data_IF_207186378837
#
_entry.id   IF_207186378837
#
_cell.length_a   1.000
_cell.length_b   1.000
_cell.length_c   1.000
_cell.angle_alpha   90.00
_cell.angle_beta   90.00
_cell.angle_gamma   90.00
#
_symmetry.space_group_name_H-M   'P 1'
#
loop_
_entity.id
_entity.type
_entity.pdbx_description
1 polymer ?
#
# COMPACT_ATOMS: atom_id res chain seq x y z
N UNK A 1 -19.87 38.99 48.17
CA UNK A 1 -18.70 38.89 47.13
C UNK A 1 -18.09 37.54 47.30
N UNK A 2 -19.01 36.44 47.02
CA UNK A 2 -18.18 35.03 47.20
C UNK A 2 -17.53 34.71 45.48
N UNK A 3 -16.05 34.85 45.79
CA UNK A 3 -15.29 34.92 44.45
C UNK A 3 -15.35 32.75 44.44
N UNK A 4 -15.87 32.57 42.96
CA UNK A 4 -15.96 31.46 42.84
C UNK A 4 -14.20 31.23 42.18
N UNK A 5 -13.97 29.94 43.26
CA UNK A 5 -12.73 29.20 42.46
C UNK A 5 -13.08 28.25 41.35
N UNK A 6 -12.48 28.57 40.18
CA UNK A 6 -12.07 27.94 38.91
C UNK A 6 -11.68 26.67 39.42
N UNK A 7 -11.75 25.73 39.10
CA UNK A 7 -11.49 24.31 39.80
C UNK A 7 -10.15 23.73 38.30
N UNK A 8 -9.21 24.13 38.23
CA UNK A 8 -8.54 23.56 37.39
C UNK A 8 -8.27 22.43 37.30
N UNK A 9 -8.97 21.79 35.75
CA UNK A 9 -9.32 20.27 35.73
C UNK A 9 -7.74 20.43 35.00
N UNK A 10 -6.91 18.63 35.83
CA UNK A 10 -5.71 18.98 35.24
C UNK A 10 -5.75 18.21 34.00
N UNK A 11 -4.98 18.70 32.62
CA UNK A 11 -5.05 18.07 31.37
C UNK A 11 -4.30 16.59 31.81
N UNK A 12 -4.48 15.70 31.50
CA UNK A 12 -4.84 14.19 31.80
C UNK A 12 -3.38 14.27 30.58
N UNK A 13 -2.34 13.94 31.24
CA UNK A 13 -0.93 14.03 30.18
C UNK A 13 -0.97 12.75 29.28
N UNK A 14 -0.54 13.11 28.05
CA UNK A 14 -1.16 11.80 27.19
C UNK A 14 -0.02 10.54 27.64
N UNK A 15 -1.17 9.10 27.88
CA UNK A 15 -0.48 8.25 28.58
C UNK A 15 0.26 7.83 27.59
N UNK A 16 1.90 7.56 27.44
CA UNK A 16 2.89 6.94 26.70
C UNK A 16 2.29 5.71 26.03
N UNK A 17 2.41 5.37 24.86
CA UNK A 17 2.14 4.00 24.91
C UNK A 17 2.69 3.24 23.61
N UNK A 18 3.91 2.94 24.81
CA UNK A 18 5.41 2.26 24.09
C UNK A 18 4.93 1.09 22.88
N UNK A 19 4.43 0.10 23.40
CA UNK A 19 4.13 -1.18 23.01
C UNK A 19 3.01 -1.07 21.62
N UNK A 20 2.25 0.05 21.62
CA UNK A 20 1.35 0.33 20.27
C UNK A 20 2.28 1.15 19.05
N UNK A 21 3.38 1.97 20.07
CA UNK A 21 4.08 2.30 18.94
C UNK A 21 5.16 1.37 18.21
N UNK A 22 5.71 0.81 19.66
CA UNK A 22 6.96 -0.07 19.17
C UNK A 22 6.24 -1.21 17.83
N UNK A 23 5.36 -1.47 17.57
CA UNK A 23 4.57 -2.49 16.95
C UNK A 23 4.28 -1.62 15.39
N UNK A 24 4.07 -0.81 15.92
CA UNK A 24 3.22 -0.27 14.24
C UNK A 24 4.53 0.59 13.70
N UNK A 25 5.43 0.51 14.31
CA UNK A 25 7.19 1.28 13.93
C UNK A 25 7.65 -0.39 13.14
N UNK A 26 7.82 -1.18 14.31
CA UNK A 26 8.40 -2.49 13.35
C UNK A 26 7.59 -3.39 12.22
N UNK A 27 6.37 -2.73 12.42
CA UNK A 27 5.86 -3.30 10.76
C UNK A 27 5.81 -2.41 9.57
N UNK A 28 5.74 -1.31 9.83
CA UNK A 28 6.37 -0.15 9.03
C UNK A 28 7.34 -0.55 8.32
N UNK A 29 8.82 -0.71 9.15
CA UNK A 29 9.67 -1.15 8.91
C UNK A 29 10.09 -2.34 8.16
N UNK A 30 9.59 -3.41 8.33
CA UNK A 30 9.41 -4.37 7.99
C UNK A 30 8.72 -4.16 6.48
N UNK A 31 7.48 -3.69 5.85
CA UNK A 31 7.01 -2.52 5.14
C UNK A 31 7.62 -2.18 4.11
N UNK A 32 8.25 -1.36 4.75
CA UNK A 32 9.61 -0.23 3.87
C UNK A 32 10.54 -0.60 3.33
N UNK A 33 11.12 -1.86 4.03
CA UNK A 33 12.53 -2.60 3.10
C UNK A 33 11.61 -3.55 1.94
N UNK A 34 10.31 -3.51 2.14
CA UNK A 34 9.55 -4.71 1.42
C UNK A 34 9.85 -3.74 -0.08
N UNK A 35 9.01 -2.37 0.23
CA UNK A 35 8.53 -1.52 -0.65
C UNK A 35 10.15 -1.25 -1.02
N UNK A 36 11.18 -0.94 -0.71
CA UNK A 36 12.35 -0.34 -1.42
C UNK A 36 13.08 -1.75 -2.30
N UNK A 37 12.60 -2.58 -1.85
CA UNK A 37 12.98 -4.11 -2.41
C UNK A 37 12.18 -4.00 -4.07
N UNK A 38 10.74 -3.94 -3.37
CA UNK A 38 9.85 -3.64 -4.66
C UNK A 38 10.50 -2.38 -5.58
N UNK A 39 10.56 -1.44 -5.28
CA UNK A 39 11.17 -0.26 -5.94
C UNK A 39 12.69 -0.75 -6.98
N UNK A 40 12.97 -1.29 -6.53
CA UNK A 40 14.44 -2.31 -6.68
C UNK A 40 14.41 -2.71 -8.30
N UNK A 41 13.37 -3.69 -7.67
CA UNK A 41 12.44 -4.82 -8.96
C UNK A 41 12.49 -3.89 -9.79
N UNK A 42 11.32 -2.78 -9.59
CA UNK A 42 10.67 -2.44 -10.85
C UNK A 42 11.65 -1.28 -11.90
N UNK A 43 12.79 -1.21 -11.24
CA UNK A 43 13.82 0.16 -11.85
C UNK A 43 14.75 -1.07 -12.58
N UNK A 44 15.28 -2.14 -12.02
CA UNK A 44 16.01 -2.91 -12.27
C UNK A 44 15.82 -3.39 -13.55
N UNK A 45 14.23 -4.60 -13.23
CA UNK A 45 14.16 -4.91 -14.34
C UNK A 45 12.93 -4.26 -15.51
N UNK A 46 12.20 -3.39 -15.20
CA UNK A 46 11.45 -2.93 -16.09
C UNK A 46 11.91 -1.34 -16.86
N UNK A 47 12.65 -0.97 -15.85
CA UNK A 47 13.47 0.38 -15.92
C UNK A 47 14.46 0.17 -16.95
N UNK A 48 15.36 -0.65 -17.09
CA UNK A 48 16.52 -0.56 -17.46
C UNK A 48 16.31 -1.32 -18.94
N UNK A 49 15.39 -2.41 -19.17
CA UNK A 49 14.82 -2.69 -20.40
C UNK A 49 14.00 -1.51 -21.05
N UNK A 50 13.05 -0.97 -20.47
CA UNK A 50 12.81 0.30 -21.27
C UNK A 50 13.89 1.02 -22.10
N UNK A 51 14.95 1.70 -21.33
CA UNK A 51 16.02 2.54 -21.52
C UNK A 51 16.94 1.92 -22.80
N UNK A 52 17.19 0.61 -22.86
CA UNK A 52 17.76 -0.13 -23.45
C UNK A 52 16.93 -0.49 -24.90
N UNK A 53 15.59 -0.14 -25.10
CA UNK A 53 14.65 -0.18 -25.86
C UNK A 53 14.12 -2.24 -25.73
N UNK A 54 14.36 -2.64 -25.23
CA UNK A 54 14.33 -3.83 -25.16
C UNK A 54 12.66 -4.17 -24.36
N UNK A 55 11.60 -3.61 -25.35
CA UNK A 55 10.44 -3.68 -25.11
C UNK A 55 9.88 -5.14 -24.37
N UNK A 56 10.41 -6.17 -25.60
CA UNK A 56 9.50 -7.65 -25.82
C UNK A 56 10.17 -8.30 -24.27
N UNK A 57 11.41 -7.78 -23.66
CA UNK A 57 11.49 -8.51 -22.18
C UNK A 57 11.00 -7.81 -20.84
N UNK A 58 9.78 -6.93 -21.20
CA UNK A 58 8.63 -6.78 -20.35
C UNK A 58 8.08 -8.32 -19.50
N UNK A 59 8.00 -8.97 -20.94
CA UNK A 59 7.15 -10.04 -20.91
C UNK A 59 8.07 -11.35 -19.97
N UNK A 60 9.24 -11.36 -19.73
CA UNK A 60 9.95 -12.46 -19.48
C UNK A 60 9.69 -12.67 -18.33
N UNK A 61 9.11 -12.21 -17.20
CA UNK A 61 8.45 -12.36 -16.61
C UNK A 61 6.86 -12.66 -16.44
N UNK A 62 6.26 -14.17 -16.22
CA UNK A 62 4.99 -14.55 -16.65
C UNK A 62 3.52 -14.44 -15.94
N UNK A 63 2.74 -14.49 -16.36
CA UNK A 63 1.17 -13.72 -15.69
C UNK A 63 0.95 -12.38 -16.24
N UNK A 64 1.43 -11.54 -16.63
CA UNK A 64 1.40 -10.38 -17.37
C UNK A 64 1.60 -10.09 -18.48
N UNK A 65 0.83 -10.07 -19.85
CA UNK A 65 1.61 -9.97 -20.74
C UNK A 65 2.35 -8.34 -20.52
N UNK A 66 2.97 -7.86 -20.63
CA UNK A 66 3.36 -6.39 -20.75
C UNK A 66 3.32 -5.60 -21.89
N UNK A 67 4.37 -6.16 -23.20
CA UNK A 67 4.27 -5.62 -24.28
C UNK A 67 3.66 -6.50 -25.13
N UNK A 68 2.69 -5.73 -26.34
CA UNK A 68 2.04 -6.65 -27.44
C UNK A 68 2.42 -5.52 -28.70
N UNK A 69 2.52 -6.42 -29.59
CA UNK A 69 3.30 -5.94 -30.66
C UNK A 69 2.15 -5.06 -31.46
N UNK A 70 2.30 -4.32 -31.86
CA UNK A 70 1.36 -2.76 -32.48
C UNK A 70 0.32 -2.23 -31.45
N UNK A 71 0.16 -2.60 -30.41
CA UNK A 71 -0.37 -1.82 -29.18
C UNK A 71 0.40 -0.81 -28.47
N UNK A 72 1.00 -0.09 -29.13
CA UNK A 72 1.42 1.47 -29.02
C UNK A 72 0.97 1.78 -27.42
N UNK A 73 -0.16 2.46 -27.75
CA UNK A 73 -0.98 3.06 -26.31
C UNK A 73 -0.99 2.01 -25.12
N UNK A 74 -1.26 0.85 -25.20
CA UNK A 74 -1.57 -0.16 -24.54
C UNK A 74 -0.09 -0.44 -23.88
N UNK A 75 0.90 -0.13 -24.32
CA UNK A 75 2.68 -0.70 -24.17
C UNK A 75 2.80 0.92 -23.25
N UNK A 76 2.52 2.08 -23.54
CA UNK A 76 3.17 3.17 -23.05
C UNK A 76 1.89 3.30 -21.42
N UNK A 77 0.59 2.99 -21.80
CA UNK A 77 0.24 2.85 -20.15
C UNK A 77 0.52 1.76 -19.92
N UNK A 78 0.54 0.43 -19.71
CA UNK A 78 1.69 -0.63 -19.19
C UNK A 78 2.76 0.09 -18.56
N UNK A 79 4.15 0.54 -19.10
CA UNK A 79 5.24 0.43 -18.81
C UNK A 79 5.05 2.47 -17.81
N UNK A 80 4.26 3.15 -18.03
CA UNK A 80 4.29 4.46 -17.11
C UNK A 80 3.21 4.19 -16.21
N UNK A 81 2.37 3.03 -15.86
CA UNK A 81 1.84 2.78 -14.64
C UNK A 81 2.72 1.70 -13.70
N UNK A 82 3.76 1.20 -14.54
CA UNK A 82 4.81 0.24 -13.79
C UNK A 82 5.35 0.95 -13.19
N UNK A 83 6.30 2.08 -13.98
CA UNK A 83 7.30 3.14 -13.36
C UNK A 83 6.88 4.12 -12.57
N UNK A 84 5.48 4.21 -12.69
CA UNK A 84 4.98 5.14 -11.55
C UNK A 84 4.18 4.53 -10.52
N UNK A 85 4.00 3.56 -9.91
CA UNK A 85 4.31 2.31 -9.02
C UNK A 85 5.71 2.66 -8.26
N UNK A 86 6.65 2.59 -8.72
CA UNK A 86 7.88 2.72 -7.92
C UNK A 86 7.69 4.08 -7.28
N UNK A 87 6.91 5.38 -8.34
CA UNK A 87 7.30 6.63 -7.80
C UNK A 87 6.23 6.83 -6.12
N UNK A 88 5.13 6.25 -6.69
CA UNK A 88 3.64 6.61 -5.51
C UNK A 88 4.71 5.60 -4.55
N UNK A 89 5.04 4.41 -4.04
CA UNK A 89 6.01 4.03 -3.39
C UNK A 89 6.59 4.60 -2.63
N UNK A 90 7.85 5.52 -2.94
CA UNK A 90 8.81 6.12 -2.58
C UNK A 90 8.22 7.31 -1.77
N UNK A 91 7.38 7.98 -2.67
CA UNK A 91 6.75 8.65 -2.28
C UNK A 91 5.31 8.51 -0.90
N UNK A 92 5.16 8.06 -1.17
CA UNK A 92 4.37 7.61 -0.22
C UNK A 92 5.40 7.41 1.25
N UNK A 93 6.29 6.43 1.08
CA UNK A 93 7.26 6.43 2.31
C UNK A 93 7.88 7.58 2.75
N UNK A 94 8.34 8.52 2.48
CA UNK A 94 8.43 9.79 2.50
C UNK A 94 7.30 10.49 3.16
N UNK A 95 5.88 10.55 3.00
CA UNK A 95 4.85 11.19 3.21
C UNK A 95 5.04 10.64 5.36
N UNK A 96 5.58 9.50 5.28
CA UNK A 96 5.08 9.07 6.59
C UNK A 96 6.20 8.88 7.51
N UNK A 97 7.52 9.34 6.87
CA UNK A 97 8.26 9.80 8.01
C UNK A 97 8.19 11.17 8.75
N UNK A 98 8.10 11.21 9.96
CA UNK A 98 7.63 12.62 10.40
C UNK A 98 8.85 13.14 10.75
N UNK A 99 10.11 12.76 10.92
CA UNK A 99 11.40 14.26 10.20
C UNK A 99 11.11 14.59 9.30
N UNK A 100 11.05 13.95 8.40
CA UNK A 100 10.95 14.89 6.91
C UNK A 100 9.93 16.01 7.15
N UNK A 101 8.36 15.58 7.70
CA UNK A 101 7.66 16.66 7.08
C UNK A 101 7.51 17.83 8.39
N UNK A 102 8.54 17.43 9.68
CA UNK A 102 8.87 18.49 10.67
C UNK A 102 9.94 19.39 10.31
N UNK A 103 10.90 18.25 9.39
CA UNK A 103 12.07 19.13 8.91
C UNK A 103 11.96 19.78 7.76
N UNK A 104 11.66 19.31 6.78
CA UNK A 104 11.40 19.87 5.41
C UNK A 104 9.95 20.09 4.74
N UNK A 105 8.79 20.71 5.73
CA UNK A 105 7.86 20.89 5.19
C UNK A 105 7.25 21.33 3.84
N UNK A 106 8.30 21.66 2.87
CA UNK A 106 8.04 22.17 1.64
C UNK A 106 7.79 20.74 0.73
N UNK A 107 8.96 20.16 1.51
CA UNK A 107 8.93 18.81 0.64
C UNK A 107 8.13 17.76 0.58
N UNK A 108 7.39 17.81 2.62
CA UNK A 108 5.96 16.89 1.97
C UNK A 108 5.14 17.73 1.46
N UNK A 109 4.96 18.68 1.19
CA UNK A 109 4.00 19.68 0.39
C UNK A 109 3.71 19.19 -1.06
N UNK A 110 5.16 19.29 -1.72
CA UNK A 110 5.32 18.97 -3.03
C UNK A 110 5.51 17.59 -3.42
N UNK A 111 6.03 16.45 -2.49
CA UNK A 111 5.61 14.84 -2.68
C UNK A 111 4.41 14.57 -2.38
N UNK A 112 3.61 15.70 -1.35
CA UNK A 112 2.57 15.07 -1.59
C UNK A 112 1.53 15.53 -2.79
N UNK A 113 1.62 16.41 -2.79
CA UNK A 113 0.98 16.92 -4.72
C UNK A 113 0.78 15.72 -5.16
N UNK A 114 2.12 15.31 -5.69
CA UNK A 114 2.68 14.92 -6.77
C UNK A 114 1.94 12.93 -6.35
N UNK A 115 2.17 12.64 -5.50
CA UNK A 115 1.58 11.30 -4.70
C UNK A 115 -0.13 11.36 -4.90
N UNK A 116 -0.72 13.19 -4.77
CA UNK A 116 -2.02 12.60 -5.26
C UNK A 116 -2.48 12.62 -6.84
N UNK A 117 -1.44 13.03 -7.54
CA UNK A 117 -1.51 13.36 -8.98
C UNK A 117 -1.25 11.85 -9.43
N UNK A 118 0.06 11.04 -8.95
CA UNK A 118 0.13 10.08 -9.51
C UNK A 118 -0.94 8.94 -8.75
N UNK A 119 -1.46 9.13 -7.98
CA UNK A 119 -2.24 8.37 -7.18
C UNK A 119 -3.82 7.90 -8.01
N UNK A 120 -4.26 9.45 -9.10
CA UNK A 120 -5.20 9.99 -9.75
C UNK A 120 -4.79 8.72 -11.27
N UNK A 121 -3.48 8.85 -11.74
CA UNK A 121 -2.99 8.14 -12.95
C UNK A 121 -3.35 6.52 -12.79
N UNK A 122 -2.83 6.04 -11.62
CA UNK A 122 -2.77 5.02 -11.20
C UNK A 122 -3.88 4.25 -11.04
N UNK A 123 -5.13 4.53 -10.60
CA UNK A 123 -6.36 4.71 -10.33
C UNK A 123 -6.69 4.55 -11.74
N UNK A 124 -6.72 5.01 -12.26
CA UNK A 124 -7.44 5.12 -14.00
C UNK A 124 -6.85 4.33 -14.99
N UNK A 125 -5.36 4.23 -14.74
CA UNK A 125 -4.55 3.37 -15.81
C UNK A 125 -4.76 2.38 -15.70
N UNK A 126 -4.96 1.97 -14.12
CA UNK A 126 -4.97 0.47 -13.67
C UNK A 126 -6.82 0.04 -13.72
N UNK A 127 -7.49 0.97 -14.05
CA UNK A 127 -8.77 0.44 -14.80
C UNK A 127 -8.86 0.29 -15.96
N UNK A 128 -8.20 1.54 -16.83
CA UNK A 128 -8.10 1.00 -18.10
C UNK A 128 -7.30 -0.03 -18.67
N UNK A 129 -6.19 -0.41 -18.12
CA UNK A 129 -5.18 -1.91 -18.23
C UNK A 129 -5.98 -2.91 -18.33
N UNK A 130 -7.08 -3.02 -17.12
CA UNK A 130 -7.74 -3.94 -16.72
C UNK A 130 -9.58 -3.90 -17.51
N UNK A 131 -9.85 -3.08 -18.07
CA UNK A 131 -10.48 -3.16 -18.46
C UNK A 131 -11.04 -3.41 -20.02
N UNK A 132 -10.32 -2.64 -20.93
CA UNK A 132 -10.30 -1.80 -21.76
C UNK A 132 -8.82 -2.78 -23.19
N UNK A 133 -7.67 -3.25 -22.14
CA UNK A 133 -6.80 -3.29 -22.54
C UNK A 133 -6.92 -5.14 -22.49
N UNK A 134 -7.56 -5.25 -21.23
CA UNK A 134 -7.94 -6.77 -20.83
C UNK A 134 -6.56 -7.69 -20.23
N UNK A 135 -5.78 -6.71 -19.60
CA UNK A 135 -4.74 -7.38 -18.75
C UNK A 135 -4.78 -8.26 -17.55
N UNK A 136 -6.31 -8.51 -17.52
CA UNK A 136 -6.80 -9.35 -16.01
C UNK A 136 -6.88 -10.87 -16.34
N UNK A 137 -6.38 -11.77 -15.66
CA UNK A 137 -6.21 -13.39 -15.74
C UNK A 137 -7.97 -13.81 -15.96
N UNK A 138 -8.73 -13.21 -15.36
CA UNK A 138 -10.28 -13.33 -15.20
C UNK A 138 -11.12 -12.01 -15.08
N UNK A 139 -12.15 -12.14 -15.19
CA UNK A 139 -13.26 -11.10 -14.98
C UNK A 139 -13.16 -11.08 -13.59
N UNK A 140 -13.09 -12.30 -12.64
CA UNK A 140 -13.12 -12.02 -10.81
C UNK A 140 -12.10 -11.54 -10.66
N UNK A 141 -10.93 -11.83 -11.11
CA UNK A 141 -9.16 -11.05 -10.31
C UNK A 141 -9.24 -9.76 -10.82
N UNK A 142 -10.75 -9.12 -11.47
CA UNK A 142 -10.76 -7.91 -12.21
C UNK A 142 -11.50 -6.57 -10.92
N UNK A 143 -12.49 -7.46 -10.22
CA UNK A 143 -13.28 -6.94 -9.48
C UNK A 143 -12.56 -6.32 -8.02
N UNK A 144 -12.02 -6.85 -7.15
CA UNK A 144 -11.10 -6.56 -6.37
C UNK A 144 -9.46 -5.58 -6.42
N UNK A 145 -9.42 -5.47 -7.63
CA UNK A 145 -8.40 -4.30 -8.48
C UNK A 145 -9.66 -3.23 -8.45
N UNK A 146 -10.89 -3.24 -9.29
CA UNK A 146 -11.54 -2.19 -9.47
C UNK A 146 -11.66 -1.67 -7.91
N UNK A 147 -11.96 -2.29 -6.95
CA UNK A 147 -12.56 -2.16 -5.56
C UNK A 147 -11.66 -1.22 -4.95
N UNK A 148 -10.22 -2.08 -5.08
CA UNK A 148 -8.96 -1.08 -4.66
C UNK A 148 -9.02 0.58 -5.68
N UNK A 149 -9.26 0.43 -6.44
CA UNK A 149 -8.72 1.38 -7.59
C UNK A 149 -9.85 2.65 -6.89
N UNK A 150 -11.13 2.61 -7.10
CA UNK A 150 -12.02 3.06 -6.51
C UNK A 150 -11.87 3.54 -4.80
N UNK A 151 -11.16 2.92 -3.75
CA UNK A 151 -10.88 3.41 -2.61
C UNK A 151 -9.38 4.26 -2.78
N UNK A 152 -8.58 4.19 -3.74
CA UNK A 152 -7.50 4.55 -3.55
C UNK A 152 -8.46 6.44 -4.07
N UNK A 153 -9.19 6.17 -4.96
CA UNK A 153 -9.65 7.46 -5.83
C UNK A 153 -10.42 8.32 -4.60
N UNK A 154 -11.63 7.68 -4.11
CA UNK A 154 -11.74 8.26 -2.61
C UNK A 154 -11.25 8.79 -1.66
N UNK A 155 -9.94 8.27 -0.96
CA UNK A 155 -9.56 7.74 -0.13
C UNK A 155 -7.83 9.42 -0.45
N UNK A 156 -7.80 9.39 -1.41
CA UNK A 156 -6.65 10.57 -2.15
C UNK A 156 -7.64 11.88 -1.82
N UNK A 157 -8.79 11.71 -2.52
CA UNK A 157 -9.18 12.47 -2.73
C UNK A 157 -9.73 13.46 -1.17
N UNK A 158 -10.43 12.52 -0.39
CA UNK A 158 -10.94 13.03 1.20
C UNK A 158 -9.81 13.46 1.78
N UNK A 159 -8.46 12.88 1.57
CA UNK A 159 -7.27 13.37 2.18
C UNK A 159 -6.94 14.45 1.57
N UNK A 160 -6.31 14.98 0.34
CA UNK A 160 -6.50 16.06 -0.23
C UNK A 160 -7.41 16.88 0.13
N UNK A 161 -8.65 17.14 0.47
CA UNK A 161 -9.58 18.01 0.16
C UNK A 161 -9.55 18.30 1.91
N UNK A 162 -9.09 17.76 2.63
CA UNK A 162 -9.00 17.58 4.28
C UNK A 162 -7.70 18.70 4.52
N UNK A 163 -6.72 18.24 4.04
CA UNK A 163 -5.56 19.23 3.76
C UNK A 163 -4.95 20.45 3.65
N UNK A 164 -5.97 20.65 2.35
CA UNK A 164 -6.76 22.32 1.77
C UNK A 164 -7.61 22.67 3.03
N UNK A 165 -8.36 21.92 3.90
CA UNK A 165 -8.84 23.26 4.87
C UNK A 165 -8.85 22.90 5.78
N UNK A 166 -7.02 22.43 6.09
CA UNK A 166 -6.75 22.51 7.18
C UNK A 166 -6.75 21.54 8.45
N UNK A 167 -7.61 20.69 8.09
CA UNK A 167 -8.00 19.96 8.89
C UNK A 167 -6.98 18.74 9.19
N UNK A 168 -5.37 19.28 9.66
CA UNK A 168 -4.61 17.96 8.80
C UNK A 168 -4.63 16.83 10.71
N UNK A 169 -5.63 16.71 11.78
CA UNK A 169 -5.57 15.18 12.59
C UNK A 169 -6.85 14.71 11.11
N UNK A 170 -7.80 14.82 10.70
CA UNK A 170 -8.44 13.85 9.82
C UNK A 170 -7.65 13.91 8.44
N UNK A 171 -6.96 14.77 7.90
CA UNK A 171 -6.29 14.68 6.48
C UNK A 171 -5.09 13.04 7.10
N UNK A 172 -4.52 13.58 8.20
CA UNK A 172 -3.62 12.29 8.70
C UNK A 172 -4.30 10.70 8.55
N UNK A 173 -5.67 10.57 8.86
CA UNK A 173 -6.39 9.43 8.63
C UNK A 173 -6.66 9.24 7.51
N UNK A 174 -6.69 9.93 6.75
CA UNK A 174 -7.58 9.44 5.40
C UNK A 174 -6.12 9.50 4.07
N UNK A 175 -4.91 9.66 4.83
CA UNK A 175 -3.64 9.60 3.94
C UNK A 175 -2.99 8.55 4.39
N UNK A 176 -3.52 8.15 5.69
CA UNK A 176 -2.98 6.67 5.64
C UNK A 176 -3.64 5.69 5.32
N UNK A 177 -4.77 5.61 5.56
CA UNK A 177 -5.94 4.56 4.15
C UNK A 177 -5.60 4.97 2.85
N UNK A 178 -5.01 5.79 2.21
CA UNK A 178 -4.75 6.38 0.98
C UNK A 178 -3.47 5.30 0.72
N UNK A 179 -2.86 5.40 2.07
CA UNK A 179 -1.17 5.11 1.86
C UNK A 179 -1.31 3.23 1.22
N UNK A 180 -2.31 2.52 2.52
CA UNK A 180 -2.83 1.48 2.91
C UNK A 180 -3.05 0.97 0.82
N UNK A 181 -4.25 1.64 0.86
CA UNK A 181 -4.73 1.18 -0.52
C UNK A 181 -4.27 1.49 -2.20
N UNK A 182 -3.02 2.60 -1.89
CA UNK A 182 -1.91 2.60 -3.23
C UNK A 182 -1.17 1.54 -3.09
N UNK A 183 -0.85 0.90 -2.07
CA UNK A 183 -0.12 -0.14 -1.90
C UNK A 183 -0.90 -1.71 -1.64
N UNK A 184 -1.70 -1.65 -2.24
CA UNK A 184 -3.00 -3.01 -2.49
C UNK A 184 -2.09 -3.97 -2.93
N UNK A 185 -1.85 -3.61 -4.43
CA UNK A 185 -0.97 -4.67 -5.56
C UNK A 185 0.20 -5.13 -4.82
N UNK A 186 1.04 -4.40 -4.31
CA UNK A 186 2.64 -4.83 -3.40
C UNK A 186 1.92 -5.92 -2.12
N UNK A 187 0.90 -5.57 -0.96
CA UNK A 187 0.34 -6.68 -0.59
C UNK A 187 -0.43 -7.57 -1.19
N UNK A 188 -0.51 -7.50 -2.20
CA UNK A 188 -0.99 -9.53 -3.29
C UNK A 188 -0.36 -9.67 -3.27
N UNK A 189 0.69 -9.19 -3.74
CA UNK A 189 1.92 -10.06 -4.39
C UNK A 189 2.84 -10.57 -2.55
N UNK A 190 3.39 -10.00 -1.88
CA UNK A 190 3.58 -10.41 -0.69
C UNK A 190 2.74 -11.50 0.27
N UNK A 191 1.36 -11.12 -0.03
CA UNK A 191 0.09 -12.13 0.21
C UNK A 191 0.09 -13.39 -0.19
N UNK A 192 0.19 -13.42 -1.24
CA UNK A 192 0.09 -14.52 -2.12
C UNK A 192 1.72 -15.25 -1.81
N UNK A 193 2.85 -14.98 -1.75
CA UNK A 193 3.86 -15.59 -1.31
C UNK A 193 3.89 -15.64 -0.14
N UNK A 194 3.51 -15.32 1.43
CA UNK A 194 2.88 -15.63 2.70
C UNK A 194 2.21 -16.70 2.60
N UNK A 195 0.90 -16.77 1.44
CA UNK A 195 0.23 -18.02 1.48
C UNK A 195 0.98 -19.32 1.10
N UNK A 196 1.56 -18.91 -0.01
CA UNK A 196 2.43 -20.37 -0.48
C UNK A 196 3.57 -20.77 0.17
N UNK A 197 4.22 -20.20 1.12
CA UNK A 197 5.27 -20.68 2.03
C UNK A 197 4.62 -20.99 2.85
N UNK A 198 3.31 -20.54 3.91
CA UNK A 198 2.56 -21.02 5.39
C UNK A 198 2.07 -22.68 4.68
N UNK A 199 1.27 -22.59 3.53
CA UNK A 199 0.63 -23.60 3.16
C UNK A 199 1.54 -24.54 2.38
N UNK A 200 2.88 -24.05 2.25
CA UNK A 200 3.76 -25.59 1.43
C UNK A 200 3.18 -25.43 -0.16
N UNK A 201 2.64 -24.62 -0.37
CA UNK A 201 2.51 -24.94 -2.01
C UNK A 201 1.00 -23.97 -2.46
N UNK A 202 0.80 -23.56 -3.88
CA UNK A 202 -0.71 -22.37 -3.84
C UNK A 202 -1.25 -23.51 -3.74
N UNK A 203 -2.34 -23.77 -2.51
CA UNK A 203 -3.45 -24.33 -1.77
C UNK A 203 -4.39 -23.57 -2.47
N UNK A 204 -5.62 -23.60 -2.91
CA UNK A 204 -7.25 -22.89 -3.49
C UNK A 204 -6.71 -22.02 -4.51
N UNK A 205 -5.38 -22.07 -5.16
CA UNK A 205 -5.20 -20.75 -5.98
C UNK A 205 -5.14 -22.03 -7.60
N UNK A 206 -4.81 -20.87 -8.38
CA UNK A 206 -5.12 -21.25 -10.06
C UNK A 206 -4.60 -20.26 -10.82
N UNK A 207 -4.31 -20.70 -12.18
CA UNK A 207 -3.45 -19.65 -13.23
C UNK A 207 -4.37 -18.50 -13.64
N UNK A 208 -5.49 -18.85 -13.73
CA UNK A 208 -6.39 -17.06 -13.67
C UNK A 208 -6.75 -16.52 -12.87
N UNK A 209 -5.94 -16.88 -11.75
CA UNK A 209 -6.41 -15.85 -10.46
C UNK A 209 -7.72 -15.73 -9.61
N UNK A 210 -8.83 -17.03 -10.20
CA UNK A 210 -9.98 -17.11 -9.77
C UNK A 210 -10.69 -18.08 -8.37
N UNK A 211 -8.84 -19.03 -7.98
CA UNK A 211 -9.73 -19.75 -6.75
C UNK A 211 -9.77 -19.15 -5.57
N UNK A 212 -10.67 -19.73 -5.05
CA UNK A 212 -10.41 -19.06 -3.56
C UNK A 212 -9.98 -18.69 -2.59
N UNK A 213 -8.53 -19.23 -2.60
CA UNK A 213 -7.61 -18.57 -1.77
C UNK A 213 -6.83 -17.01 -2.42
N UNK A 214 -6.90 -17.05 -4.18
CA UNK A 214 -6.84 -16.15 -5.06
C UNK A 214 -7.44 -14.50 -4.67
N UNK A 215 -9.00 -15.05 -4.22
CA UNK A 215 -10.09 -14.29 -4.23
C UNK A 215 -10.04 -13.66 -3.17
N UNK A 216 -9.56 -14.24 -1.91
CA UNK A 216 -9.73 -14.16 -0.44
C UNK A 216 -8.53 -13.29 -0.54
N UNK A 217 -7.09 -13.93 -0.97
CA UNK A 217 -5.77 -12.45 -0.87
C UNK A 217 -6.15 -11.25 -1.90
N UNK A 218 -6.76 -11.19 -2.55
CA UNK A 218 -7.12 -10.04 -3.35
C UNK A 218 -8.20 -9.44 -2.70
N UNK A 219 -9.16 -9.42 -2.32
CA UNK A 219 -9.27 -8.42 -1.10
C UNK A 219 -8.67 -8.31 0.18
N UNK A 220 -8.12 -9.27 0.62
CA UNK A 220 -7.80 -9.28 1.66
C UNK A 220 -6.17 -8.54 1.62
N UNK A 221 -5.68 -8.22 0.49
CA UNK A 221 -4.70 -7.61 0.66
C UNK A 221 -4.63 -5.79 1.28
N UNK A 222 -5.63 -5.38 0.55
CA UNK A 222 -6.40 -4.33 0.99
C UNK A 222 -7.49 -3.96 2.65
N UNK A 223 -8.26 -4.71 2.64
CA UNK A 223 -8.99 -5.30 3.93
C UNK A 223 -8.47 -5.48 4.97
N UNK A 224 -7.72 -6.14 4.64
CA UNK A 224 -7.02 -6.74 6.06
C UNK A 224 -6.08 -5.27 6.64
N UNK A 225 -4.93 -5.01 5.56
CA UNK A 225 -4.22 -3.71 6.67
C UNK A 225 -5.48 -2.76 6.94
N UNK A 226 -6.62 -2.12 6.48
CA UNK A 226 -7.38 -1.27 6.40
C UNK A 226 -7.69 -1.76 7.58
N UNK A 227 -8.56 -2.61 8.03
CA UNK A 227 -9.37 -3.19 9.31
C UNK A 227 -7.84 -2.85 10.06
N UNK A 228 -6.76 -3.39 10.22
CA UNK A 228 -5.89 -3.31 11.52
C UNK A 228 -5.16 -1.54 11.54
N UNK A 229 -5.68 -1.24 10.21
CA UNK A 229 -5.51 0.53 10.84
C UNK A 229 -6.68 1.39 11.75
N UNK A 230 -7.69 0.75 10.91
CA UNK A 230 -8.72 1.21 12.10
C UNK A 230 -8.66 0.75 13.35
N UNK A 231 -8.32 -0.33 13.55
CA UNK A 231 -8.19 -1.33 15.09
C UNK A 231 -6.65 -0.33 15.72
N UNK A 232 -5.91 -0.05 15.10
CA UNK A 232 -4.69 0.98 15.76
C UNK A 232 -5.35 2.19 15.77
N UNK A 233 -6.13 3.22 15.38
CA UNK A 233 -7.07 3.55 15.73
C UNK A 233 -8.33 4.20 16.75
N UNK A 234 -9.00 3.26 16.86
CA UNK A 234 -9.41 2.91 18.24
C UNK A 234 -8.64 2.43 19.18
N UNK A 235 -7.68 1.57 18.80
CA UNK A 235 -6.36 1.64 19.89
C UNK A 235 -5.61 3.01 20.56
N UNK A 236 -5.49 4.17 19.66
CA UNK A 236 -5.25 4.76 20.14
C UNK A 236 -5.99 6.17 21.06
N UNK A 237 -7.57 5.96 20.46
CA UNK A 237 -8.33 6.34 21.59
C UNK A 237 -9.04 6.00 22.16
N UNK A 238 -9.03 4.73 22.60
CA UNK A 238 -9.66 4.14 23.26
C UNK A 238 -8.59 4.41 24.71
N UNK A 239 -9.11 4.37 25.97
CA UNK A 239 -9.04 4.07 27.31
C UNK A 239 -8.78 2.66 27.39
N UNK A 240 -9.47 1.25 26.74
CA UNK A 240 -9.50 0.09 27.43
C UNK A 240 -8.45 -0.49 26.42
N UNK A 241 -7.97 -1.59 27.93
CA UNK A 241 -6.53 -2.37 27.55
C UNK A 241 -6.54 -3.12 26.33
N UNK A 242 -7.88 -3.77 25.94
CA UNK A 242 -8.37 -4.77 25.47
C UNK A 242 -7.97 -4.27 23.58
N UNK A 243 -8.53 -3.19 23.64
CA UNK A 243 -8.12 -2.76 22.03
C UNK A 243 -6.76 -2.45 21.80
N UNK A 244 -5.67 -2.58 22.86
CA UNK A 244 -4.50 -2.39 22.77
C UNK A 244 -4.11 -3.48 22.46
N UNK A 245 -3.92 -4.38 23.28
CA UNK A 245 -4.02 -5.74 23.10
C UNK A 245 -3.90 -6.56 21.60
N UNK A 246 -5.27 -6.27 21.19
CA UNK A 246 -5.85 -6.58 19.70
C UNK A 246 -4.94 -6.18 19.17
N UNK A 247 -4.72 -4.59 18.84
CA UNK A 247 -3.58 -3.90 18.01
C UNK A 247 -2.70 -4.54 17.96
N UNK A 248 -2.01 -4.62 18.99
CA UNK A 248 -0.56 -5.14 19.40
C UNK A 248 0.24 -6.08 19.02
N UNK A 249 -1.46 -7.62 19.14
CA UNK A 249 -1.19 -8.38 18.61
C UNK A 249 -1.34 -8.47 17.30
N UNK A 250 -2.16 -7.97 16.68
CA UNK A 250 -2.71 -7.92 14.95
C UNK A 250 -1.37 -7.09 14.18
N UNK A 251 -0.48 -6.40 14.62
CA UNK A 251 0.44 -5.67 14.09
C UNK A 251 1.62 -6.42 14.45
N UNK A 252 1.72 -7.37 15.20
CA UNK A 252 2.83 -8.23 15.34
C UNK A 252 2.56 -9.36 14.24
N UNK A 253 1.53 -9.71 14.24
CA UNK A 253 1.10 -11.15 13.33
C UNK A 253 1.06 -10.28 11.54
N UNK A 254 0.95 -9.29 11.76
CA UNK A 254 0.80 -8.63 10.21
C UNK A 254 2.52 -8.77 9.90
N UNK A 255 3.14 -8.14 10.65
CA UNK A 255 4.38 -8.07 10.79
C UNK A 255 5.22 -9.23 10.22
N UNK A 256 4.98 -10.47 11.30
CA UNK A 256 5.32 -12.16 10.90
C UNK A 256 4.93 -12.18 9.46
N UNK A 257 3.81 -12.07 9.16
CA UNK A 257 3.23 -11.96 7.98
C UNK A 257 3.91 -11.56 6.70
N UNK A 258 3.71 -9.75 6.99
CA UNK A 258 4.66 -9.14 6.00
C UNK A 258 6.18 -9.91 5.55
N UNK A 259 6.83 -9.95 6.64
CA UNK A 259 8.42 -10.23 6.74
C UNK A 259 8.73 -11.78 5.80
N UNK A 260 7.56 -13.02 6.10
CA UNK A 260 7.69 -14.03 5.58
C UNK A 260 7.13 -13.80 4.05
N UNK A 261 5.78 -13.01 3.66
CA UNK A 261 5.69 -12.73 1.88
C UNK A 261 7.08 -11.66 1.57
N UNK A 262 7.37 -10.86 2.02
CA UNK A 262 8.76 -9.78 1.29
C UNK A 262 9.82 -10.87 1.01
N UNK A 263 10.20 -11.89 1.89
CA UNK A 263 11.32 -12.88 1.61
C UNK A 263 10.55 -13.80 0.42
N UNK A 264 9.49 -14.14 0.27
CA UNK A 264 8.95 -15.07 -0.33
C UNK A 264 8.94 -14.09 -1.98
N UNK A 265 8.52 -13.04 -1.87
CA UNK A 265 8.41 -12.49 -3.05
C UNK A 265 10.02 -11.86 -3.25
N UNK A 266 10.71 -11.74 -2.45
CA UNK A 266 12.34 -11.23 -3.21
C UNK A 266 12.79 -12.42 -3.73
N UNK A 267 12.62 -13.63 -3.03
CA UNK A 267 13.52 -14.67 -3.19
C UNK A 267 12.82 -15.53 -4.71
N UNK A 268 11.74 -15.75 -4.70
CA UNK A 268 10.74 -16.69 -5.83
C UNK A 268 9.97 -16.06 -6.75
N UNK A 269 10.11 -14.37 -6.68
CA UNK A 269 9.19 -13.45 -7.54
C UNK A 269 9.82 -12.84 -8.25
N UNK A 270 11.16 -12.22 -7.79
CA UNK A 270 11.93 -11.49 -8.02
C UNK A 270 13.24 -11.36 -8.83
N UNK A 271 13.89 -11.78 -7.53
CA UNK A 271 15.18 -12.35 -7.73
C UNK A 271 15.56 -13.24 -9.06
N UNK A 272 14.67 -13.68 -9.92
CA UNK A 272 15.07 -14.69 -10.66
C UNK A 272 15.13 -14.29 -12.13
N UNK A 273 14.48 -13.05 -11.94
CA UNK A 273 14.53 -12.01 -13.05
C UNK A 273 15.55 -10.56 -13.36
N UNK A 274 16.41 -10.84 -12.59
CA UNK A 274 17.19 -9.67 -12.35
C UNK A 274 18.55 -9.95 -12.36
#
# INVERSE_FOLDING_TARGET
>A
MLAAEATVVPRETPRRRPWLTRSAVAWFAVAALGQLAFVYFIVAFYGTRTAGSDYAGWNDKPLIEGYVAGDSIGNLMFIAHVLLAAVITLGGLHQLIPAIRNRWPVSHRVVGRSFVLVAYFMAFSGLWLVWVRGTQLSPVSAIPTSVNALLLLWFVTAAWFLAMRGRHAQHRRWALRAFIVANGVWFFRIGIMAWVLINRGPVGMNATLSGPADITLSFGSFLVPLALLELYFVAQRSGAGHWRRAAVGGLLAGTAVTAIGVFGTIAFMWAPYL
#
